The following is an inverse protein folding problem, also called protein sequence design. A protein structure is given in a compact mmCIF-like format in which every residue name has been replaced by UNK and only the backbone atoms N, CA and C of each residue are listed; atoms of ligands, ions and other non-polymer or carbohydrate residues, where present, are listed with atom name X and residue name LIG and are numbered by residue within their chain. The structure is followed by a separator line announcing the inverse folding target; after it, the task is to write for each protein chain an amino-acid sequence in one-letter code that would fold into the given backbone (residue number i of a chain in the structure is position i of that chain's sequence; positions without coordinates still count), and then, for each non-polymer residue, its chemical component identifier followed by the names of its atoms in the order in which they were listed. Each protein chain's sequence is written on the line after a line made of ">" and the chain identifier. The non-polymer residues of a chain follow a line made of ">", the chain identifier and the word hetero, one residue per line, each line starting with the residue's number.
data_IF_311169751120
#
_entry.id   IF_311169751120
#
_cell.length_a   1.000
_cell.length_b   1.000
_cell.length_c   1.000
_cell.angle_alpha   90.00
_cell.angle_beta   90.00
_cell.angle_gamma   90.00
#
_symmetry.space_group_name_H-M   'P 1'
#
loop_
_entity.id
_entity.type
_entity.pdbx_description
1 polymer ?
#
# COMPACT_ATOMS: atom_id res chain seq x y z
N UNK A 1 -63.84 26.16 -30.79
CA UNK A 1 -62.57 26.55 -30.98
C UNK A 1 -61.96 26.52 -30.04
N UNK A 2 -61.22 25.25 -29.77
CA UNK A 2 -60.17 25.78 -28.23
C UNK A 2 -58.65 25.17 -29.23
N UNK A 3 -57.97 26.78 -28.81
CA UNK A 3 -56.46 26.40 -29.41
C UNK A 3 -55.88 25.52 -28.37
N UNK A 4 -55.56 23.92 -28.52
CA UNK A 4 -54.23 23.70 -27.85
C UNK A 4 -52.99 24.14 -28.14
N UNK A 5 -52.39 24.83 -27.35
CA UNK A 5 -50.99 25.09 -27.26
C UNK A 5 -50.28 23.75 -26.90
N UNK A 6 -49.23 23.80 -27.67
CA UNK A 6 -48.52 22.86 -27.61
C UNK A 6 -47.43 23.37 -27.15
N UNK A 7 -46.62 22.54 -25.77
CA UNK A 7 -45.08 23.74 -24.52
C UNK A 7 -44.47 21.99 -25.54
N UNK A 8 -43.31 22.45 -26.44
CA UNK A 8 -42.27 21.37 -26.54
C UNK A 8 -41.33 21.97 -25.58
N UNK A 9 -41.09 20.99 -24.70
CA UNK A 9 -40.05 20.76 -23.62
C UNK A 9 -38.73 20.71 -24.06
N UNK A 10 -37.73 21.96 -24.38
CA UNK A 10 -36.42 21.36 -24.62
C UNK A 10 -35.65 20.68 -23.42
N UNK A 11 -35.29 19.64 -23.60
CA UNK A 11 -34.69 19.07 -22.84
C UNK A 11 -33.13 19.08 -22.85
N UNK A 12 -32.46 20.36 -22.35
CA UNK A 12 -31.15 20.64 -22.27
C UNK A 12 -30.05 19.44 -21.60
N UNK A 13 -29.75 18.52 -22.03
CA UNK A 13 -29.20 17.18 -21.39
C UNK A 13 -27.44 18.22 -21.15
N UNK A 14 -27.90 18.65 -19.80
CA UNK A 14 -26.14 19.02 -19.60
C UNK A 14 -25.11 17.87 -19.32
N UNK A 15 -24.39 17.41 -20.26
CA UNK A 15 -23.57 16.15 -20.26
C UNK A 15 -22.65 16.67 -19.47
N UNK A 16 -22.21 15.73 -18.20
CA UNK A 16 -20.98 16.30 -17.59
C UNK A 16 -20.32 15.45 -18.14
N UNK A 17 -19.23 15.97 -18.95
CA UNK A 17 -17.86 15.31 -19.42
C UNK A 17 -17.31 15.04 -18.43
N UNK A 18 -17.08 13.76 -17.52
CA UNK A 18 -16.16 13.53 -16.97
C UNK A 18 -14.90 13.51 -17.51
N UNK A 19 -14.22 14.84 -17.00
CA UNK A 19 -12.51 14.53 -17.54
C UNK A 19 -11.76 13.77 -17.41
N UNK A 20 -11.21 12.42 -18.49
CA UNK A 20 -10.80 11.53 -17.92
C UNK A 20 -9.59 12.14 -17.55
N UNK A 21 -8.90 12.10 -16.46
CA UNK A 21 -7.60 11.77 -16.30
C UNK A 21 -6.68 11.22 -17.14
N UNK A 22 -5.93 11.90 -17.03
CA UNK A 22 -4.40 10.71 -18.29
C UNK A 22 -4.10 9.97 -16.95
N UNK A 23 -4.41 8.42 -17.61
CA UNK A 23 -3.26 7.13 -16.88
C UNK A 23 -2.11 7.41 -16.13
N UNK A 24 -1.41 6.93 -16.65
CA UNK A 24 0.12 6.44 -16.38
C UNK A 24 0.36 5.21 -16.89
N UNK A 25 1.51 5.55 -18.05
CA UNK A 25 2.00 4.85 -18.98
C UNK A 25 3.81 4.13 -17.96
N UNK A 26 3.58 3.28 -17.79
CA UNK A 26 4.73 2.58 -16.66
C UNK A 26 6.19 2.80 -17.73
N UNK A 27 6.06 2.50 -19.18
CA UNK A 27 7.69 2.85 -19.76
C UNK A 27 7.57 4.51 -19.74
N UNK A 28 7.10 5.24 -19.26
CA UNK A 28 7.45 6.71 -19.10
C UNK A 28 7.74 6.79 -17.38
N UNK A 29 7.94 6.03 -16.68
CA UNK A 29 8.45 6.61 -15.17
C UNK A 29 10.23 6.49 -15.15
N UNK A 30 10.29 7.84 -15.00
CA UNK A 30 11.87 8.08 -14.78
C UNK A 30 12.44 7.29 -13.46
N UNK A 31 11.15 6.95 -12.11
CA UNK A 31 12.43 7.33 -11.00
C UNK A 31 11.52 6.42 -10.12
N UNK A 32 11.71 5.99 -9.11
CA UNK A 32 10.97 5.54 -7.74
C UNK A 32 11.66 6.54 -6.76
N UNK A 33 10.54 7.37 -6.60
CA UNK A 33 11.15 8.55 -5.10
C UNK A 33 10.50 8.36 -3.78
N UNK A 34 11.82 8.55 -2.60
CA UNK A 34 11.40 8.14 -1.27
C UNK A 34 12.05 9.61 -0.50
N UNK A 35 11.46 9.67 0.40
CA UNK A 35 11.97 11.02 1.49
C UNK A 35 13.51 10.46 2.01
N UNK A 36 13.82 11.55 2.10
CA UNK A 36 15.36 11.31 2.81
C UNK A 36 15.25 10.90 4.32
N UNK A 37 14.28 11.53 4.82
CA UNK A 37 13.59 11.12 6.48
C UNK A 37 12.76 9.95 6.31
N UNK A 38 12.95 8.71 5.21
CA UNK A 38 12.26 7.99 4.91
C UNK A 38 12.30 6.49 6.04
N UNK A 39 11.68 5.76 6.74
CA UNK A 39 11.84 4.81 7.40
C UNK A 39 12.22 3.72 6.75
N UNK A 40 12.59 3.08 7.74
CA UNK A 40 13.58 1.46 7.11
C UNK A 40 12.25 0.55 6.62
N UNK A 41 11.17 0.50 7.07
CA UNK A 41 9.80 0.28 6.13
C UNK A 41 9.47 0.64 5.14
N UNK A 42 9.67 1.85 4.95
CA UNK A 42 9.22 3.32 3.49
C UNK A 42 10.73 2.34 2.58
N UNK A 43 11.41 2.22 3.23
CA UNK A 43 12.95 1.89 2.48
C UNK A 43 12.55 0.39 1.78
N UNK A 44 12.35 -0.41 2.62
CA UNK A 44 11.69 -1.73 2.31
C UNK A 44 10.98 -1.86 1.31
N UNK A 45 9.64 -1.05 1.34
CA UNK A 45 8.46 -0.84 0.69
C UNK A 45 9.17 -0.33 -0.96
N UNK A 46 9.74 0.33 -0.64
CA UNK A 46 10.25 0.81 -2.29
C UNK A 46 11.27 0.04 -2.47
N UNK A 47 11.54 -0.99 -2.08
CA UNK A 47 13.05 -2.28 -2.57
C UNK A 47 11.87 -3.23 -3.67
N UNK A 48 11.00 -3.44 -2.55
CA UNK A 48 9.62 -4.58 -3.01
C UNK A 48 8.79 -4.13 -4.40
N UNK A 49 8.18 -2.65 -4.44
CA UNK A 49 8.07 -1.90 -5.61
C UNK A 49 8.88 -2.10 -6.98
N UNK A 50 9.67 -1.45 -6.47
CA UNK A 50 11.08 -1.80 -7.20
C UNK A 50 11.30 -3.07 -8.15
N UNK A 51 11.22 -4.17 -7.03
CA UNK A 51 11.84 -5.42 -7.80
C UNK A 51 10.45 -5.81 -8.47
N UNK A 52 9.08 -5.49 -8.07
CA UNK A 52 8.04 -6.17 -8.64
C UNK A 52 7.31 -5.58 -9.90
N UNK A 53 8.07 -4.85 -10.33
CA UNK A 53 7.83 -3.59 -11.52
C UNK A 53 8.67 -4.05 -12.49
N UNK A 54 9.92 -4.65 -12.19
CA UNK A 54 11.02 -5.35 -12.31
C UNK A 54 10.57 -6.66 -13.21
N UNK A 55 9.70 -7.62 -12.30
CA UNK A 55 9.98 -9.15 -12.28
C UNK A 55 8.47 -8.95 -13.16
N UNK A 56 7.66 -7.97 -12.80
CA UNK A 56 6.04 -7.90 -14.05
C UNK A 56 6.61 -6.99 -15.17
N UNK A 57 7.38 -5.99 -15.91
CA UNK A 57 7.64 -5.41 -16.77
C UNK A 57 9.42 -5.30 -16.99
N UNK A 58 9.84 -5.92 -16.49
CA UNK A 58 11.58 -5.96 -16.67
C UNK A 58 12.23 -4.64 -16.70
N UNK A 59 11.51 -3.25 -16.27
CA UNK A 59 11.97 -2.13 -15.68
C UNK A 59 12.38 -2.05 -14.24
N UNK A 60 13.55 -1.46 -14.10
CA UNK A 60 13.89 -1.57 -13.24
C UNK A 60 14.32 0.32 -12.90
N UNK A 61 13.34 0.97 -11.94
CA UNK A 61 13.43 2.15 -12.05
C UNK A 61 14.23 2.61 -10.76
N UNK A 62 15.06 3.87 -10.58
CA UNK A 62 15.99 4.23 -10.22
C UNK A 62 15.29 4.09 -8.69
N UNK A 63 15.74 3.91 -7.53
CA UNK A 63 15.49 4.43 -6.20
C UNK A 63 15.96 5.75 -5.70
N UNK A 64 15.41 6.95 -5.86
CA UNK A 64 15.99 8.69 -5.61
C UNK A 64 15.64 8.72 -4.43
N UNK A 65 16.59 9.47 -3.38
CA UNK A 65 16.13 9.92 -2.11
C UNK A 65 15.89 11.71 -2.24
N UNK A 66 15.13 12.40 -1.71
CA UNK A 66 14.26 13.61 -1.64
C UNK A 66 13.31 14.17 -0.99
N UNK A 67 13.20 15.49 -0.19
CA UNK A 67 12.04 15.79 0.56
C UNK A 67 11.01 16.89 -0.45
N UNK A 68 11.33 17.22 -1.95
CA UNK A 68 10.77 17.22 -2.71
C UNK A 68 10.55 16.97 -3.72
N UNK A 69 9.03 16.51 -4.13
CA UNK A 69 8.80 16.07 -5.52
C UNK A 69 8.98 16.50 -6.56
N UNK A 70 9.66 15.59 -7.71
CA UNK A 70 10.44 15.88 -8.36
C UNK A 70 9.91 16.58 -9.42
N UNK A 71 8.45 16.52 -9.33
CA UNK A 71 7.64 17.12 -10.76
C UNK A 71 7.59 16.10 -11.86
N UNK A 72 8.75 15.05 -11.92
CA UNK A 72 8.59 14.07 -12.79
C UNK A 72 8.09 13.07 -13.14
N UNK A 73 7.22 12.30 -13.85
CA UNK A 73 6.99 11.25 -14.45
C UNK A 73 7.54 10.36 -13.47
N UNK A 74 6.78 9.26 -12.39
CA UNK A 74 7.51 8.77 -11.71
C UNK A 74 6.33 8.36 -10.38
N UNK A 75 6.97 7.84 -9.61
CA UNK A 75 6.32 6.85 -8.43
C UNK A 75 6.68 7.67 -7.14
N UNK A 76 5.50 8.64 -6.36
CA UNK A 76 6.15 9.25 -5.13
C UNK A 76 5.59 7.85 -4.22
N UNK A 77 6.67 7.61 -2.69
CA UNK A 77 6.06 6.86 -2.01
C UNK A 77 6.77 7.59 -0.81
N UNK A 78 5.36 7.36 0.28
CA UNK A 78 5.56 7.70 1.64
C UNK A 78 4.80 9.43 1.46
N UNK A 79 4.38 9.25 2.66
CA UNK A 79 3.41 10.43 3.57
C UNK A 79 4.22 11.90 3.33
N UNK A 80 5.26 11.89 3.21
CA UNK A 80 6.66 13.13 3.39
C UNK A 80 6.15 14.01 1.55
N UNK A 81 6.52 12.65 0.68
CA UNK A 81 6.38 13.10 -0.76
C UNK A 81 5.10 13.47 -1.29
N UNK A 82 3.97 12.69 -0.99
CA UNK A 82 2.63 12.38 -1.48
C UNK A 82 1.80 14.18 -0.87
N UNK A 83 2.28 14.61 0.07
CA UNK A 83 1.85 15.73 0.60
C UNK A 83 2.29 16.76 -0.22
N UNK A 84 3.67 16.71 0.24
CA UNK A 84 4.80 17.94 -1.03
C UNK A 84 4.07 18.00 -2.41
N UNK A 85 4.17 16.50 -2.68
CA UNK A 85 3.76 16.83 -4.22
C UNK A 85 2.00 17.31 -4.41
N UNK A 86 1.36 17.59 -3.43
CA UNK A 86 -0.07 17.77 -3.17
C UNK A 86 -1.11 16.73 -4.39
N UNK A 87 -0.54 15.61 -4.82
CA UNK A 87 -1.72 14.81 -5.20
C UNK A 87 -2.24 13.88 -4.24
N UNK A 88 -2.27 13.35 -2.48
CA UNK A 88 -2.39 12.90 -1.42
C UNK A 88 -2.41 14.28 -0.36
N UNK A 89 -3.92 14.70 0.05
CA UNK A 89 -4.14 15.64 0.80
C UNK A 89 -3.66 14.86 2.19
N UNK A 90 -3.62 15.87 3.59
CA UNK A 90 -3.06 15.72 4.67
C UNK A 90 -4.88 14.85 5.23
N UNK A 91 -6.08 15.26 4.81
CA UNK A 91 -7.60 15.14 5.25
C UNK A 91 -7.58 13.59 4.67
N UNK A 92 -7.44 13.18 3.57
CA UNK A 92 -7.43 12.14 3.05
C UNK A 92 -6.52 10.56 3.65
N UNK A 93 -5.05 11.13 4.25
CA UNK A 93 -4.57 9.96 5.11
C UNK A 93 -5.51 10.32 6.70
N UNK A 94 -6.11 11.53 6.96
CA UNK A 94 -6.46 11.18 8.20
C UNK A 94 -7.40 10.78 8.63
N UNK A 95 -8.75 10.33 7.15
CA UNK A 95 -9.87 9.26 7.02
C UNK A 95 -9.22 7.99 6.91
N UNK A 96 -8.16 7.42 6.64
CA UNK A 96 -7.87 6.47 6.24
C UNK A 96 -7.04 5.57 7.57
N UNK A 97 -6.87 6.39 8.72
CA UNK A 97 -6.22 6.19 10.11
C UNK A 97 -5.90 4.42 10.45
N UNK A 98 -5.05 3.96 11.14
CA UNK A 98 -4.28 4.11 11.33
C UNK A 98 -2.96 3.32 9.88
N UNK A 99 -3.39 1.88 10.28
CA UNK A 99 -3.07 1.42 8.74
C UNK A 99 -3.32 1.24 7.31
N UNK A 100 -4.51 2.36 7.34
CA UNK A 100 -4.88 2.36 6.14
C UNK A 100 -4.15 3.53 4.85
N UNK A 101 -4.07 3.35 3.79
CA UNK A 101 -3.25 4.09 2.99
C UNK A 101 -4.66 4.50 1.84
N UNK A 102 -3.85 5.24 0.75
CA UNK A 102 -4.52 6.08 -0.06
C UNK A 102 -3.32 6.00 -1.58
N UNK A 103 -3.90 5.75 -2.50
CA UNK A 103 -3.01 5.66 -4.29
C UNK A 103 -3.15 6.85 -4.51
N UNK A 104 -3.23 7.53 -5.64
CA UNK A 104 -3.45 7.90 -6.39
C UNK A 104 -2.45 7.63 -7.89
N UNK A 105 -2.69 7.52 -8.90
CA UNK A 105 -2.08 7.67 -10.28
C UNK A 105 -3.21 8.39 -11.46
N UNK A 106 -2.26 9.21 -11.67
CA UNK A 106 -2.70 10.27 -12.65
C UNK A 106 -1.80 10.63 -13.31
N UNK A 107 -1.84 11.67 -14.47
CA UNK A 107 -0.83 12.51 -15.34
C UNK A 107 0.65 11.64 -15.10
N UNK A 108 1.24 10.24 -15.23
CA UNK A 108 2.17 9.57 -14.95
C UNK A 108 3.17 9.90 -13.84
N UNK A 109 2.08 10.52 -12.97
CA UNK A 109 2.49 10.25 -11.41
C UNK A 109 1.26 9.20 -10.55
N UNK A 110 2.40 8.26 -9.89
CA UNK A 110 1.56 7.27 -8.76
C UNK A 110 2.08 7.93 -7.52
N UNK A 111 1.29 8.63 -6.28
CA UNK A 111 1.79 8.62 -5.18
C UNK A 111 1.23 7.51 -4.32
N UNK A 112 1.52 6.98 -3.34
CA UNK A 112 1.94 6.07 -2.52
C UNK A 112 1.80 6.50 -0.78
N UNK A 113 1.17 7.24 -0.19
CA UNK A 113 1.26 7.36 1.11
C UNK A 113 0.01 6.12 2.08
N UNK A 114 0.83 5.94 3.21
CA UNK A 114 -0.05 5.65 4.33
C UNK A 114 0.19 6.80 5.41
N UNK A 115 -1.01 6.63 6.51
CA UNK A 115 -1.10 7.61 8.19
C UNK A 115 0.61 7.32 8.69
N UNK A 116 0.93 5.82 8.23
CA UNK A 116 1.88 5.48 9.01
C UNK A 116 2.53 4.59 8.01
N UNK A 117 4.05 4.24 7.95
CA UNK A 117 5.20 4.00 7.34
C UNK A 117 4.74 2.22 6.88
N UNK A 118 3.72 1.71 7.61
CA UNK A 118 2.69 0.56 7.45
C UNK A 118 1.58 0.26 6.16
N UNK A 119 1.34 1.67 6.47
CA UNK A 119 -0.14 2.13 5.51
C UNK A 119 0.24 2.23 4.48
N UNK A 120 1.96 2.67 4.18
CA UNK A 120 2.50 2.94 2.74
C UNK A 120 2.74 1.67 2.52
N UNK A 121 3.55 0.77 3.24
CA UNK A 121 4.08 -0.86 2.87
C UNK A 121 2.51 -1.16 1.96
N UNK A 122 1.16 -1.36 2.29
CA UNK A 122 0.54 -2.24 1.63
C UNK A 122 0.00 -1.32 0.71
N UNK A 123 0.17 0.09 0.67
CA UNK A 123 -0.17 1.03 -0.73
C UNK A 123 0.41 -0.11 -1.62
N UNK A 124 2.18 -0.12 -1.19
CA UNK A 124 2.94 -1.05 -2.46
C UNK A 124 2.06 -2.09 -3.04
N UNK A 125 2.11 -2.85 -1.93
CA UNK A 125 1.03 -4.19 -2.02
C UNK A 125 -0.11 -4.06 -3.18
N UNK A 126 -0.81 -3.01 -2.81
CA UNK A 126 -2.11 -3.05 -3.31
C UNK A 126 -1.67 -2.81 -4.78
N UNK A 127 -1.18 -1.30 -4.66
CA UNK A 127 -0.52 -1.38 -6.34
C UNK A 127 0.04 -2.06 -7.27
N UNK A 128 1.12 -3.45 -6.58
CA UNK A 128 1.46 -4.31 -6.73
C UNK A 128 0.62 -5.57 -7.27
N UNK A 129 -0.50 -5.65 -6.75
CA UNK A 129 -1.88 -6.56 -7.01
C UNK A 129 -2.28 -5.86 -8.36
N UNK A 130 -2.36 -4.66 -8.44
CA UNK A 130 -3.28 -4.07 -9.30
C UNK A 130 -2.30 -3.74 -11.12
N UNK A 131 -1.03 -3.72 -10.48
CA UNK A 131 -0.22 -4.15 -11.82
C UNK A 131 0.14 -5.55 -12.21
N UNK A 132 -0.60 -6.60 -11.47
CA UNK A 132 -0.58 -7.89 -11.82
C UNK A 132 0.09 -8.61 -11.25
N UNK A 133 0.84 -8.57 -10.05
CA UNK A 133 1.55 -9.19 -9.24
C UNK A 133 0.68 -9.93 -8.13
N UNK A 134 0.63 -11.04 -8.38
CA UNK A 134 -0.27 -11.67 -6.95
C UNK A 134 0.11 -12.25 -6.27
N UNK A 135 0.47 -12.52 -4.83
CA UNK A 135 0.49 -13.57 -4.19
C UNK A 135 -0.01 -14.23 -3.51
N UNK A 136 0.19 -15.61 -3.70
CA UNK A 136 -0.39 -16.41 -2.45
C UNK A 136 0.20 -17.00 -1.48
N UNK A 137 -0.01 -17.19 -0.21
CA UNK A 137 0.79 -17.88 0.92
C UNK A 137 0.70 -19.01 0.55
N UNK A 138 2.08 -19.85 0.40
CA UNK A 138 2.25 -21.32 0.95
C UNK A 138 2.15 -21.95 1.76
N UNK A 139 1.77 -22.36 3.10
CA UNK A 139 2.04 -22.25 4.29
C UNK A 139 3.18 -21.71 4.77
N UNK A 140 4.02 -22.17 6.25
CA UNK A 140 5.02 -21.57 6.96
C UNK A 140 6.07 -21.93 6.25
N UNK A 141 6.63 -22.80 5.37
CA UNK A 141 7.63 -23.59 4.96
C UNK A 141 8.78 -23.10 3.82
N UNK A 142 7.41 -22.49 2.55
CA UNK A 142 8.07 -22.38 1.92
C UNK A 142 7.43 -20.77 1.00
N UNK A 143 8.15 -20.33 0.47
CA UNK A 143 8.34 -18.86 -0.36
C UNK A 143 6.88 -18.23 -0.91
N UNK A 144 6.00 -17.63 -0.65
CA UNK A 144 4.75 -16.85 -1.35
C UNK A 144 4.66 -17.45 -2.81
N UNK A 145 3.66 -17.90 -3.11
CA UNK A 145 3.30 -18.56 -5.00
C UNK A 145 3.17 -16.88 -5.28
N UNK A 146 4.66 -16.85 -6.09
CA UNK A 146 3.63 -14.69 -6.73
C UNK A 146 3.71 -15.41 -8.38
N UNK A 147 2.39 -14.88 -8.94
CA UNK A 147 1.71 -15.05 -10.18
C UNK A 147 1.80 -13.72 -11.16
N UNK A 148 2.93 -13.90 -12.18
CA UNK A 148 3.13 -12.39 -12.92
C UNK A 148 1.76 -12.35 -13.64
N UNK A 149 0.91 -11.20 -13.99
CA UNK A 149 0.25 -11.22 -15.11
C UNK A 149 -0.05 -9.72 -15.75
N UNK A 150 1.20 -9.26 -15.89
CA UNK A 150 1.09 -8.41 -16.63
C UNK A 150 -0.19 -7.42 -17.20
N UNK A 151 -0.13 -6.05 -17.20
CA UNK A 151 -1.45 -5.36 -17.92
C UNK A 151 -0.78 -5.07 -19.46
N UNK A 152 -1.96 -5.25 -19.68
CA UNK A 152 -1.57 -5.26 -21.25
C UNK A 152 -1.12 -3.75 -22.08
N UNK A 153 -0.41 -3.74 -22.78
CA UNK A 153 0.48 -2.48 -23.00
C UNK A 153 0.55 -1.44 -22.36
N UNK A 154 1.13 -1.68 -21.19
CA UNK A 154 1.98 -0.97 -19.75
C UNK A 154 1.27 -0.21 -20.06
N UNK A 155 -0.02 0.12 -19.85
CA UNK A 155 -0.57 1.24 -19.32
C UNK A 155 -1.84 1.23 -18.50
N UNK A 156 -1.97 2.29 -16.93
CA UNK A 156 -2.93 2.14 -15.83
C UNK A 156 -3.73 3.02 -16.29
N UNK A 157 -4.64 3.01 -16.12
CA UNK A 157 -6.01 4.02 -16.27
C UNK A 157 -6.21 4.75 -15.02
N UNK A 158 -6.21 6.02 -15.17
CA UNK A 158 -5.81 7.28 -14.17
C UNK A 158 -6.78 6.39 -12.72
N UNK A 159 -6.66 6.60 -11.79
CA UNK A 159 -7.64 6.23 -10.21
C UNK A 159 -6.84 6.71 -8.98
N UNK A 160 -7.65 6.36 -8.05
CA UNK A 160 -7.80 7.09 -6.70
C UNK A 160 -8.38 5.91 -5.40
N UNK A 161 -7.54 5.37 -5.12
CA UNK A 161 -8.34 4.37 -3.78
C UNK A 161 -7.89 4.59 -2.55
N UNK A 162 -8.34 4.90 -1.85
CA UNK A 162 -8.74 4.95 0.07
C UNK A 162 -8.89 3.72 0.42
N UNK A 163 -8.30 2.85 1.16
CA UNK A 163 -8.12 1.88 2.11
C UNK A 163 -8.27 2.00 3.28
N UNK A 164 -9.01 1.77 4.50
CA UNK A 164 -9.10 1.71 5.84
C UNK A 164 -9.15 0.17 6.17
N UNK A 165 -8.38 -0.17 7.04
CA UNK A 165 -9.06 -1.60 7.60
C UNK A 165 -10.06 -1.69 8.51
N UNK A 166 -10.93 -2.36 8.76
CA UNK A 166 -12.19 -2.43 9.88
C UNK A 166 -11.73 -2.87 10.57
N UNK A 167 -10.63 -3.67 11.13
CA UNK A 167 -9.93 -4.01 12.89
C UNK A 167 -8.86 -3.24 12.06
N UNK A 168 -8.51 -2.67 13.19
CA UNK A 168 -6.65 -2.01 13.98
C UNK A 168 -6.36 -2.89 14.11
N UNK A 169 -6.05 -4.36 15.16
CA UNK A 169 -5.59 -5.35 15.47
C UNK A 169 -6.06 -6.45 14.06
N UNK A 170 -4.76 -6.91 12.96
CA UNK A 170 -4.94 -8.13 12.19
C UNK A 170 -3.69 -8.77 12.52
N UNK A 171 -4.03 -9.98 13.12
CA UNK A 171 -3.35 -11.14 13.20
C UNK A 171 -3.64 -12.50 13.09
N UNK A 172 -2.94 -13.40 12.61
CA UNK A 172 -3.22 -14.73 12.39
C UNK A 172 -1.70 -15.56 12.69
N UNK A 173 -2.68 -16.76 13.66
CA UNK A 173 -1.50 -17.22 15.00
C UNK A 173 -0.16 -17.70 14.13
N UNK A 174 0.73 -17.71 14.51
CA UNK A 174 2.05 -18.10 14.55
C UNK A 174 3.04 -16.24 14.46
N UNK A 175 2.38 -15.35 14.45
CA UNK A 175 3.02 -13.83 14.64
C UNK A 175 2.65 -13.58 15.94
N UNK A 176 3.60 -13.74 16.98
CA UNK A 176 2.75 -13.24 18.07
C UNK A 176 2.66 -11.93 18.79
N UNK A 177 2.76 -10.68 18.31
CA UNK A 177 2.69 -9.96 18.37
C UNK A 177 2.04 -8.58 17.11
N UNK A 178 2.65 -8.98 16.40
CA UNK A 178 2.71 -7.90 15.18
C UNK A 178 2.18 -8.85 13.44
N UNK A 179 2.12 -9.85 13.29
CA UNK A 179 1.69 -10.07 11.71
C UNK A 179 2.68 -10.08 11.15
N UNK A 180 2.77 -11.02 9.81
CA UNK A 180 3.84 -10.73 8.88
C UNK A 180 4.98 -9.43 8.30
N UNK A 181 3.52 -8.56 8.49
CA UNK A 181 4.22 -6.88 8.22
C UNK A 181 3.84 -6.06 9.70
N UNK A 182 3.77 -6.67 10.67
CA UNK A 182 4.01 -5.81 11.74
C UNK A 182 3.24 -4.64 11.99
N UNK A 183 2.38 -4.94 12.59
CA UNK A 183 1.10 -4.29 12.67
C UNK A 183 1.84 -2.82 13.92
N UNK A 184 1.67 -1.42 12.86
CA UNK A 184 2.35 -0.29 13.46
C UNK A 184 1.90 0.20 14.89
N UNK A 185 0.81 0.26 15.41
CA UNK A 185 0.97 0.79 16.51
C UNK A 185 1.73 0.62 18.07
N UNK A 186 2.92 1.15 17.70
CA UNK A 186 3.76 1.15 18.96
C UNK A 186 3.31 2.41 19.95
N UNK A 187 1.92 3.01 19.35
CA UNK A 187 1.55 4.38 20.55
C UNK A 187 0.13 4.27 20.86
N UNK A 188 -0.56 3.40 20.46
CA UNK A 188 -2.21 2.55 20.68
C UNK A 188 -1.92 1.94 21.86
N UNK A 189 -1.22 1.59 22.54
CA UNK A 189 -0.92 0.42 23.30
C UNK A 189 0.22 -0.84 22.68
N UNK A 190 1.61 -0.61 22.75
CA UNK A 190 2.46 -1.96 22.65
C UNK A 190 1.81 -2.77 23.90
N UNK A 191 1.73 -4.02 23.57
CA UNK A 191 1.43 -4.89 24.61
C UNK A 191 2.60 -5.35 25.62
N UNK A 192 3.91 -4.95 24.98
CA UNK A 192 5.35 -5.05 25.71
C UNK A 192 5.28 -3.86 26.63
N UNK A 193 4.87 -2.85 26.56
CA UNK A 193 4.75 -1.70 27.45
C UNK A 193 2.99 -1.80 28.47
N UNK A 194 2.50 -1.89 28.06
CA UNK A 194 1.22 -2.20 29.33
C UNK A 194 1.03 -3.64 29.55
N UNK A 195 1.25 -4.76 29.24
CA UNK A 195 1.49 -5.95 30.03
C UNK A 195 2.76 -6.45 30.30
N UNK A 196 1.83 -6.83 32.26
CA UNK A 196 2.99 -7.30 32.55
C UNK A 196 4.67 -8.00 32.20
N UNK A 197 5.87 -7.93 32.48
CA UNK A 197 6.78 -8.03 31.85
C UNK A 197 6.92 -9.64 32.53
N UNK A 198 6.42 -10.22 33.21
CA UNK A 198 6.43 -11.70 33.43
C UNK A 198 5.73 -12.33 32.22
N UNK A 199 4.61 -12.04 31.61
CA UNK A 199 4.15 -12.53 30.34
C UNK A 199 5.00 -12.81 29.35
N UNK A 200 5.77 -11.89 28.90
CA UNK A 200 6.16 -11.21 27.64
C UNK A 200 7.64 -11.65 27.69
N UNK A 201 8.09 -11.14 29.15
CA UNK A 201 9.96 -11.27 29.66
C UNK A 201 10.24 -12.65 29.12
N UNK A 202 9.10 -13.40 29.50
CA UNK A 202 9.44 -15.43 29.94
C UNK A 202 9.90 -15.87 28.22
N UNK A 203 9.25 -15.23 26.91
CA UNK A 203 9.37 -16.66 25.78
C UNK A 203 10.11 -15.76 24.75
N UNK A 204 10.70 -14.73 25.17
CA UNK A 204 11.50 -13.87 23.47
C UNK A 204 12.70 -14.27 23.54
N UNK A 205 13.49 -15.33 24.10
CA UNK A 205 14.97 -15.86 23.80
C UNK A 205 15.34 -17.23 23.92
N UNK A 206 14.05 -18.06 24.65
CA UNK A 206 14.89 -19.49 25.39
C UNK A 206 13.83 -20.73 24.84
N UNK A 207 12.88 -20.57 23.84
CA UNK A 207 11.62 -21.37 24.04
C UNK A 207 12.47 -22.51 22.76
N UNK A 208 13.62 -22.14 21.83
CA UNK A 208 13.58 -22.34 20.58
C UNK A 208 15.55 -22.92 20.27
N UNK A 209 16.21 -22.94 21.67
CA UNK A 209 17.49 -23.26 21.47
C UNK A 209 18.25 -24.71 21.81
N UNK A 210 17.51 -25.18 22.68
CA UNK A 210 17.63 -26.91 23.00
C UNK A 210 16.50 -27.74 22.66
N UNK A 211 16.80 -28.52 21.41
CA UNK A 211 16.11 -29.55 20.98
C UNK A 211 15.70 -30.79 22.26
N UNK A 212 15.07 -30.56 22.90
CA UNK A 212 14.32 -31.23 24.10
C UNK A 212 12.65 -31.13 23.83
N UNK A 213 11.45 -31.80 22.74
CA UNK A 213 10.43 -31.74 22.66
C UNK A 213 10.12 -33.33 22.36
N UNK A 214 10.28 -34.09 22.88
CA UNK A 214 10.09 -35.91 22.50
C UNK A 214 9.27 -36.15 24.63
N UNK A 215 8.28 -36.48 24.06
CA UNK A 215 7.57 -37.18 24.90
C UNK A 215 7.95 -38.05 26.02
N UNK A 216 8.46 -38.13 27.07
CA UNK A 216 9.24 -39.21 28.03
C UNK A 216 8.06 -40.15 29.17
N UNK A 217 6.74 -39.82 29.12
CA UNK A 217 5.67 -40.01 30.03
C UNK A 217 4.51 -40.95 29.94
N UNK A 218 4.62 -41.88 28.50
CA UNK A 218 4.30 -43.03 28.73
C UNK A 218 4.64 -44.32 27.92
N UNK A 219 4.98 -44.58 29.38
CA UNK A 219 4.89 -46.07 29.79
C UNK A 219 5.90 -46.58 31.53
#
# INVERSE_FOLDING_TARGET
>A
MRKTHSVVSLLLAIGVACAQEAGVELDKLEALQIAETASDRESSAAQDLQKGIEDLYGLKLAIVKGNTASGKPGILLGRTLALASGQISEKELEAVKHDGYVIKASRNVIALAGFRPLGTLYAVHALLERLGLKRYPVGQELPAMEVCTPLAGRKLAAFSVASKPFFEYRSVMDHVDRGVFGASYLDLGDPQRGANPDVLGRNSHKTWLKGEWLGADHS
#
